data_IF_761435229989
#
_entry.id   IF_761435229989
#
_cell.length_a   1.000
_cell.length_b   1.000
_cell.length_c   1.000
_cell.angle_alpha   90.00
_cell.angle_beta   90.00
_cell.angle_gamma   90.00
#
_symmetry.space_group_name_H-M   'P 1'
#
loop_
_entity.id
_entity.type
_entity.pdbx_description
1 polymer ?
#
# COMPACT_ATOMS: atom_id res chain seq x y z
N UNK A 1 -5.08 -53.12 -6.05
CA UNK A 1 -4.33 -51.64 -5.69
C UNK A 1 -4.91 -51.39 -4.48
N UNK A 2 -3.72 -50.27 -3.97
CA UNK A 2 -3.97 -50.11 -2.52
C UNK A 2 -4.09 -48.37 -2.67
N UNK A 3 -5.68 -47.75 -2.52
CA UNK A 3 -5.75 -46.56 -2.15
C UNK A 3 -4.70 -46.09 -1.11
N UNK A 4 -4.04 -44.76 -1.71
CA UNK A 4 -3.32 -43.61 -0.63
C UNK A 4 -4.00 -42.66 -0.41
N UNK A 5 -4.25 -42.02 0.65
CA UNK A 5 -5.09 -40.87 0.78
C UNK A 5 -3.89 -39.80 1.00
N UNK A 6 -3.75 -38.57 0.35
CA UNK A 6 -2.72 -37.81 0.58
C UNK A 6 -3.70 -36.97 1.43
N UNK A 7 -2.94 -36.40 3.07
CA UNK A 7 -3.21 -35.46 3.32
C UNK A 7 -2.89 -34.13 3.11
N UNK A 8 -3.63 -32.64 3.73
CA UNK A 8 -3.05 -31.55 4.02
C UNK A 8 -2.01 -31.33 4.40
N UNK A 9 -0.51 -31.52 3.67
CA UNK A 9 0.56 -31.13 4.64
C UNK A 9 0.84 -29.54 5.22
N UNK A 10 1.86 -29.25 6.62
CA UNK A 10 1.76 -28.15 6.94
C UNK A 10 2.45 -27.67 5.75
N UNK A 11 2.20 -26.50 5.40
CA UNK A 11 2.75 -25.40 4.28
C UNK A 11 3.99 -24.68 5.38
N UNK A 12 4.12 -24.50 6.51
CA UNK A 12 4.92 -23.92 7.35
C UNK A 12 4.46 -22.87 8.09
N UNK A 13 5.08 -22.16 9.07
CA UNK A 13 4.67 -21.62 10.23
C UNK A 13 3.96 -22.01 11.62
N UNK A 14 3.53 -23.43 11.55
CA UNK A 14 2.16 -23.93 12.11
C UNK A 14 0.89 -23.33 11.79
N UNK A 15 0.35 -23.55 10.21
CA UNK A 15 -1.24 -23.44 10.17
C UNK A 15 -2.11 -24.07 10.24
N UNK A 16 -2.74 -23.75 10.79
CA UNK A 16 -4.13 -24.92 11.59
C UNK A 16 -5.28 -25.34 10.48
N UNK A 17 -5.10 -24.50 9.29
CA UNK A 17 -5.74 -24.87 8.14
C UNK A 17 -5.17 -24.03 6.96
N UNK A 18 -6.13 -23.96 5.51
CA UNK A 18 -5.66 -23.82 4.02
C UNK A 18 -7.08 -24.08 3.56
N UNK A 19 -7.24 -22.57 2.51
CA UNK A 19 -8.18 -22.37 1.75
C UNK A 19 -8.21 -23.15 0.07
N UNK A 20 -8.71 -24.01 0.06
CA UNK A 20 -8.51 -24.51 -1.67
C UNK A 20 -9.22 -23.57 -2.79
N UNK A 21 -8.47 -23.07 -3.64
CA UNK A 21 -8.40 -22.05 -4.37
C UNK A 21 -9.10 -22.92 -5.62
N UNK A 22 -8.52 -24.17 -6.22
CA UNK A 22 -9.02 -24.63 -7.47
C UNK A 22 -7.58 -25.99 -7.45
N UNK A 23 -8.82 -27.31 -7.73
CA UNK A 23 -8.21 -28.36 -8.64
C UNK A 23 -7.08 -28.25 -9.77
N UNK A 24 -6.25 -28.71 -10.06
CA UNK A 24 -5.59 -28.50 -11.31
C UNK A 24 -5.56 -29.99 -12.13
N UNK A 25 -6.52 -31.13 -11.10
CA UNK A 25 -6.81 -32.17 -11.27
C UNK A 25 -7.99 -32.52 -11.46
N UNK A 26 -8.48 -34.05 -11.95
CA UNK A 26 -10.21 -34.21 -11.68
C UNK A 26 -10.10 -35.91 -11.84
N UNK A 27 -11.36 -36.08 -11.03
CA UNK A 27 -11.55 -37.81 -10.90
C UNK A 27 -11.43 -38.55 -12.03
N UNK A 28 -10.64 -39.82 -11.62
CA UNK A 28 -10.38 -39.89 -13.03
C UNK A 28 -9.52 -39.64 -13.59
N UNK A 29 -8.46 -38.68 -13.64
CA UNK A 29 -7.40 -38.36 -14.34
C UNK A 29 -6.05 -39.23 -13.69
N UNK A 30 -4.91 -39.09 -14.39
CA UNK A 30 -3.36 -40.02 -13.91
C UNK A 30 -2.82 -38.75 -13.60
N UNK A 31 -1.95 -39.03 -12.79
CA UNK A 31 -0.82 -38.00 -12.35
C UNK A 31 0.24 -38.70 -12.15
N UNK A 32 1.21 -37.91 -12.39
CA UNK A 32 2.80 -37.89 -12.14
C UNK A 32 3.49 -37.62 -10.35
N UNK A 33 4.52 -38.43 -10.61
CA UNK A 33 5.20 -37.60 -8.56
C UNK A 33 5.25 -36.42 -9.17
N UNK A 34 5.33 -35.60 -8.40
CA UNK A 34 5.90 -34.02 -8.12
C UNK A 34 4.52 -33.33 -9.36
N UNK A 35 3.45 -33.89 -9.66
CA UNK A 35 2.82 -33.05 -10.48
C UNK A 35 1.67 -32.24 -10.14
N UNK A 36 1.45 -31.10 -10.23
CA UNK A 36 0.64 -30.17 -9.18
C UNK A 36 -0.78 -30.64 -9.28
N UNK A 37 -1.58 -30.87 -8.17
CA UNK A 37 -2.63 -31.45 -7.77
C UNK A 37 -3.82 -29.92 -7.51
N UNK A 38 -3.18 -29.11 -6.92
CA UNK A 38 -4.26 -28.55 -6.81
C UNK A 38 -3.61 -27.23 -6.12
N UNK A 39 -3.97 -25.62 -6.20
CA UNK A 39 -3.31 -24.68 -5.44
C UNK A 39 -4.65 -24.13 -4.13
N UNK A 40 -3.50 -24.08 -3.01
CA UNK A 40 -4.30 -23.41 -2.04
C UNK A 40 -3.72 -22.16 -1.28
N UNK A 41 -5.10 -21.76 -0.59
CA UNK A 41 -4.46 -20.07 -0.15
C UNK A 41 -4.38 -19.86 0.69
N UNK A 42 -3.79 -19.46 1.79
CA UNK A 42 -3.19 -19.40 2.99
C UNK A 42 -3.08 -18.10 3.25
N UNK A 43 -2.87 -17.55 4.38
CA UNK A 43 -3.00 -16.14 4.97
C UNK A 43 -2.04 -15.16 4.18
N UNK A 44 -0.69 -15.72 3.56
CA UNK A 44 0.18 -15.39 2.81
C UNK A 44 0.61 -15.20 1.67
N UNK A 45 -0.02 -16.32 0.95
CA UNK A 45 0.27 -17.14 -0.46
C UNK A 45 -0.18 -17.73 -0.71
N UNK A 46 -0.75 -18.22 -2.38
CA UNK A 46 -1.21 -19.07 -2.69
C UNK A 46 -0.11 -20.49 -3.09
N UNK A 47 -0.38 -21.67 -2.75
CA UNK A 47 0.94 -23.00 -2.95
C UNK A 47 1.10 -23.82 -3.67
N UNK A 48 1.37 -24.20 -4.42
CA UNK A 48 0.88 -25.35 -5.27
C UNK A 48 1.09 -26.39 -4.62
N UNK A 49 -0.13 -27.34 -4.45
CA UNK A 49 0.01 -28.90 -3.62
C UNK A 49 0.51 -29.76 -5.17
N UNK A 50 1.93 -30.17 -4.51
CA UNK A 50 2.42 -31.29 -5.71
C UNK A 50 2.21 -32.61 -5.19
N UNK A 51 1.97 -33.71 -5.79
CA UNK A 51 1.30 -34.84 -5.86
C UNK A 51 2.64 -35.76 -5.08
N UNK A 52 2.68 -36.19 -4.16
CA UNK A 52 3.78 -37.72 -3.54
C UNK A 52 3.66 -38.63 -4.34
N UNK A 53 2.66 -39.02 -5.47
CA UNK A 53 2.58 -40.31 -5.64
C UNK A 53 2.20 -40.30 -7.18
N UNK A 54 2.56 -41.43 -7.97
CA UNK A 54 2.42 -41.37 -9.10
C UNK A 54 0.59 -41.97 -8.93
N UNK A 55 -0.22 -42.31 -9.76
CA UNK A 55 -1.38 -43.09 -10.16
C UNK A 55 -2.45 -42.06 -10.63
N UNK A 56 -3.77 -42.68 -10.26
CA UNK A 56 -5.09 -42.69 -10.92
C UNK A 56 -5.78 -41.99 -9.31
N UNK A 57 -6.53 -40.86 -10.11
CA UNK A 57 -7.34 -39.65 -8.68
C UNK A 57 -8.30 -40.66 -8.67
N UNK A 58 -8.68 -41.14 -7.40
CA UNK A 58 -9.92 -41.67 -7.13
C UNK A 58 -11.35 -40.60 -6.83
N UNK A 59 -10.94 -40.02 -6.06
CA UNK A 59 -11.41 -38.89 -5.03
C UNK A 59 -10.87 -37.79 -4.80
N UNK A 60 -11.91 -36.76 -5.17
CA UNK A 60 -11.61 -34.94 -4.34
C UNK A 60 -12.22 -34.95 -3.17
N UNK A 61 -11.64 -34.40 -2.13
CA UNK A 61 -11.98 -34.64 -0.87
C UNK A 61 -13.09 -33.34 -0.19
N UNK A 62 -12.03 -32.31 -0.77
CA UNK A 62 -12.79 -30.48 -0.59
C UNK A 62 -13.04 -30.31 -2.23
N UNK A 63 -14.05 -29.03 -2.17
CA UNK A 63 -14.48 -28.53 -3.43
C UNK A 63 -13.56 -26.83 -3.37
N UNK A 64 -13.10 -26.62 -4.32
CA UNK A 64 -13.16 -25.30 -4.64
C UNK A 64 -13.39 -23.89 -4.03
N UNK A 65 -13.35 -23.10 -2.66
CA UNK A 65 -13.50 -22.14 -1.88
C UNK A 65 -13.97 -22.85 -0.22
N UNK A 66 -13.12 -24.27 -0.20
CA UNK A 66 -13.42 -24.84 1.21
C UNK A 66 -12.18 -24.13 1.71
N UNK A 67 -12.21 -24.38 3.09
CA UNK A 67 -11.13 -24.63 4.76
C UNK A 67 -11.20 -26.26 4.68
N UNK A 68 -9.66 -26.15 4.55
CA UNK A 68 -9.16 -27.69 4.36
C UNK A 68 -8.49 -27.77 6.06
N UNK A 69 -8.74 -28.26 7.06
CA UNK A 69 -7.34 -28.32 7.89
C UNK A 69 -6.04 -29.16 7.94
N UNK A 70 -5.06 -28.68 8.39
CA UNK A 70 -3.66 -29.54 8.40
C UNK A 70 -3.79 -30.73 8.98
N UNK A 71 -3.33 -31.99 8.50
CA UNK A 71 -3.89 -33.46 8.38
C UNK A 71 -4.97 -33.70 7.72
N UNK A 72 -6.10 -33.04 7.52
CA UNK A 72 -7.11 -33.84 6.63
C UNK A 72 -7.24 -34.25 5.49
N UNK A 73 -8.07 -35.28 4.88
CA UNK A 73 -7.75 -35.82 3.59
C UNK A 73 -7.86 -34.54 2.40
N UNK A 74 -6.99 -34.69 1.51
CA UNK A 74 -6.88 -33.97 0.03
C UNK A 74 -7.33 -34.57 -0.90
N UNK A 75 -6.63 -35.69 -1.55
CA UNK A 75 -7.21 -36.64 -2.36
C UNK A 75 -6.65 -37.72 -2.17
N UNK A 76 -7.35 -38.77 -2.94
CA UNK A 76 -7.15 -40.17 -2.81
C UNK A 76 -6.77 -40.81 -4.35
N UNK A 77 -5.62 -41.48 -4.31
CA UNK A 77 -4.86 -41.78 -5.51
C UNK A 77 -4.21 -42.79 -5.20
N UNK A 78 -5.11 -43.79 -6.78
CA UNK A 78 -5.23 -45.30 -6.52
C UNK A 78 -3.69 -45.44 -7.30
N UNK A 79 -2.64 -46.45 -6.61
CA UNK A 79 -1.34 -46.56 -6.82
C UNK A 79 -1.29 -48.01 -7.36
N UNK A 80 -0.73 -46.93 -8.85
CA UNK A 80 0.00 -48.55 -9.66
C UNK A 80 1.25 -48.99 -9.55
N UNK A 81 1.82 -50.00 -8.73
CA UNK A 81 2.77 -50.43 -8.16
C UNK A 81 3.94 -50.21 -7.41
N UNK A 82 4.62 -50.19 -6.48
CA UNK A 82 5.45 -50.00 -5.74
C UNK A 82 6.75 -50.22 -6.06
N UNK A 83 7.81 -49.74 -5.56
CA UNK A 83 8.91 -49.91 -4.52
C UNK A 83 8.71 -48.73 -3.64
N UNK A 84 9.13 -48.26 -2.32
CA UNK A 84 8.92 -49.16 -0.64
C UNK A 84 9.53 -48.14 -0.11
N UNK A 85 9.01 -48.24 0.87
CA UNK A 85 8.83 -47.20 2.10
C UNK A 85 10.58 -46.74 2.62
N UNK A 86 11.14 -45.37 2.95
CA UNK A 86 12.32 -44.85 3.70
C UNK A 86 11.64 -43.87 4.31
N UNK A 87 11.51 -43.53 6.09
CA UNK A 87 11.94 -42.30 6.67
C UNK A 87 12.97 -42.90 7.60
N UNK A 88 13.64 -41.96 8.40
CA UNK A 88 14.11 -40.40 8.05
C UNK A 88 15.89 -40.21 8.07
N UNK A 89 16.44 -38.77 7.39
CA UNK A 89 17.44 -38.19 8.42
C UNK A 89 17.44 -36.71 7.59
N UNK A 90 18.09 -36.14 8.30
CA UNK A 90 18.45 -34.62 8.34
C UNK A 90 19.21 -33.97 7.45
N UNK A 91 18.84 -32.40 6.67
CA UNK A 91 20.32 -31.58 6.78
C UNK A 91 20.83 -31.57 5.33
N UNK A 92 20.25 -30.77 4.94
CA UNK A 92 21.41 -29.73 4.15
C UNK A 92 20.36 -28.49 3.47
N UNK A 93 20.94 -27.28 3.12
CA UNK A 93 20.43 -26.44 2.04
C UNK A 93 21.69 -26.21 1.20
N UNK A 94 21.34 -26.06 -0.23
CA UNK A 94 22.00 -24.98 -0.98
C UNK A 94 21.56 -24.10 -1.50
N UNK A 95 21.20 -22.98 -1.41
CA UNK A 95 21.62 -21.73 -2.42
C UNK A 95 20.99 -21.64 -3.79
N UNK A 96 20.16 -20.79 -4.55
CA UNK A 96 20.51 -20.26 -5.57
C UNK A 96 20.89 -20.60 -6.36
N UNK A 97 20.30 -20.41 -8.15
CA UNK A 97 20.98 -19.76 -9.29
C UNK A 97 19.67 -19.60 -10.34
N UNK A 98 20.08 -18.27 -10.94
CA UNK A 98 19.04 -17.72 -11.79
C UNK A 98 18.62 -17.78 -12.76
N UNK A 99 18.32 -17.98 -13.58
CA UNK A 99 18.10 -17.68 -15.31
C UNK A 99 16.82 -17.97 -15.94
N UNK A 100 16.38 -17.36 -16.67
CA UNK A 100 15.73 -16.59 -17.72
C UNK A 100 14.61 -17.42 -18.76
N UNK A 101 13.51 -16.87 -18.84
CA UNK A 101 13.15 -17.19 -20.41
C UNK A 101 13.36 -17.10 -21.56
N UNK A 102 12.94 -17.65 -22.44
CA UNK A 102 12.22 -16.13 -22.83
C UNK A 102 10.80 -16.89 -23.58
N UNK A 103 10.50 -15.80 -24.01
CA UNK A 103 8.88 -15.26 -25.40
C UNK A 103 8.55 -16.52 -26.13
N UNK A 104 7.13 -16.25 -26.57
CA UNK A 104 6.45 -16.70 -27.71
C UNK A 104 5.48 -17.53 -27.94
N UNK A 105 4.90 -17.01 -29.23
CA UNK A 105 3.21 -17.01 -28.59
C UNK A 105 2.78 -18.05 -30.09
N UNK A 106 1.44 -18.34 -29.67
CA UNK A 106 0.42 -18.54 -31.06
C UNK A 106 -0.80 -18.45 -30.19
N UNK A 107 -1.64 -17.78 -31.30
CA UNK A 107 -3.00 -17.50 -31.30
C UNK A 107 -4.03 -18.73 -32.14
N UNK A 108 -5.06 -19.06 -31.38
CA UNK A 108 -6.50 -19.91 -32.03
C UNK A 108 -7.71 -19.42 -31.77
N UNK A 109 -7.91 -18.47 -32.89
CA UNK A 109 -9.43 -18.46 -33.09
C UNK A 109 -10.75 -19.40 -33.28
N UNK A 110 -11.21 -19.56 -32.42
CA UNK A 110 -12.98 -20.42 -32.98
C UNK A 110 -13.65 -19.58 -32.23
N UNK A 111 -14.94 -19.57 -33.00
CA UNK A 111 -16.43 -18.65 -33.04
C UNK A 111 -17.16 -19.49 -32.73
N UNK A 112 -17.80 -19.33 -32.44
CA UNK A 112 -19.45 -20.03 -31.72
C UNK A 112 -19.96 -21.15 -31.16
N UNK A 113 -21.21 -21.28 -30.04
CA UNK A 113 -22.31 -22.20 -30.40
C UNK A 113 -23.20 -21.09 -28.92
N UNK A 114 -24.20 -21.09 -29.36
CA UNK A 114 -25.36 -20.16 -28.42
C UNK A 114 -26.40 -21.47 -28.04
N UNK A 115 -26.33 -21.54 -26.58
CA UNK A 115 -27.76 -22.04 -25.95
C UNK A 115 -27.95 -21.20 -24.74
N UNK A 116 -29.41 -21.20 -25.28
CA UNK A 116 -30.48 -20.11 -24.14
C UNK A 116 -30.98 -21.33 -22.42
N UNK A 117 -31.02 -20.09 -21.71
CA UNK A 117 -31.10 -20.24 -20.32
C UNK A 117 -31.89 -21.59 -19.70
N UNK A 118 -31.52 -21.85 -18.53
CA UNK A 118 -32.73 -22.67 -17.57
C UNK A 118 -33.52 -22.11 -16.57
N UNK A 119 -34.45 -21.59 -16.37
CA UNK A 119 -35.08 -20.69 -15.31
C UNK A 119 -35.19 -21.40 -14.05
N UNK A 120 -35.73 -20.37 -13.02
CA UNK A 120 -36.13 -20.64 -11.39
C UNK A 120 -34.95 -20.74 -10.65
N UNK A 121 -35.70 -20.13 -9.48
CA UNK A 121 -36.65 -19.06 -8.81
C UNK A 121 -36.45 -17.93 -8.27
N UNK A 122 -37.09 -16.75 -8.33
CA UNK A 122 -36.96 -15.35 -7.92
C UNK A 122 -38.12 -15.33 -6.53
N UNK A 123 -37.13 -14.83 -5.56
CA UNK A 123 -38.51 -13.88 -4.84
C UNK A 123 -38.32 -12.65 -5.47
N UNK A 124 -39.26 -11.68 -5.91
CA UNK A 124 -39.62 -10.50 -6.45
C UNK A 124 -39.27 -9.54 -5.32
N UNK A 125 -38.75 -8.36 -5.31
CA UNK A 125 -38.38 -7.24 -4.97
C UNK A 125 -38.36 -6.49 -6.27
N UNK A 126 -38.95 -5.86 -7.02
CA UNK A 126 -39.09 -5.08 -8.25
C UNK A 126 -38.03 -3.86 -7.46
N UNK A 127 -36.84 -3.95 -7.38
CA UNK A 127 -35.92 -2.66 -6.63
C UNK A 127 -35.99 -1.44 -8.49
N UNK A 128 -36.47 -0.71 -8.00
CA UNK A 128 -37.43 0.38 -9.18
C UNK A 128 -35.67 1.48 -8.90
N UNK A 129 -34.72 1.74 -9.79
CA UNK A 129 -33.40 2.14 -10.02
C UNK A 129 -33.15 2.88 -10.79
N UNK A 130 -32.57 3.72 -11.72
CA UNK A 130 -32.25 4.04 -12.64
C UNK A 130 -30.36 3.71 -12.60
N UNK A 131 -30.11 3.19 -14.03
CA UNK A 131 -28.62 2.70 -14.21
C UNK A 131 -27.60 3.43 -13.68
N UNK A 132 -28.09 5.00 -13.25
CA UNK A 132 -26.63 5.60 -12.79
C UNK A 132 -26.52 5.17 -11.66
N UNK A 133 -28.13 5.08 -11.01
CA UNK A 133 -27.97 4.99 -9.07
C UNK A 133 -28.00 3.58 -8.80
N UNK A 134 -28.42 2.69 -9.73
CA UNK A 134 -27.51 1.46 -9.59
C UNK A 134 -26.01 1.15 -9.56
N UNK A 135 -25.46 1.59 -10.14
CA UNK A 135 -23.85 2.12 -10.61
C UNK A 135 -23.09 2.83 -9.30
N UNK A 136 -23.66 3.62 -8.88
CA UNK A 136 -23.80 4.31 -7.79
C UNK A 136 -23.70 3.66 -6.49
N UNK A 137 -24.15 2.77 -6.52
CA UNK A 137 -24.96 2.10 -4.81
C UNK A 137 -24.25 0.87 -4.98
N UNK A 138 -23.67 0.37 -6.12
CA UNK A 138 -22.67 -0.85 -6.11
C UNK A 138 -20.91 0.17 -5.92
N UNK A 139 -20.92 0.72 -6.17
CA UNK A 139 -19.68 1.68 -6.02
C UNK A 139 -19.42 2.37 -4.43
N UNK A 140 -20.48 2.29 -4.16
CA UNK A 140 -20.36 2.73 -2.48
C UNK A 140 -21.00 1.38 -1.72
N UNK A 141 -20.95 0.06 -2.39
CA UNK A 141 -21.23 -0.89 -1.09
C UNK A 141 -22.59 -0.77 -0.82
N UNK A 142 -24.11 -0.32 -1.80
CA UNK A 142 -25.16 0.27 -0.79
C UNK A 142 -26.44 -1.22 -1.25
N UNK A 143 -27.09 -1.95 -1.03
CA UNK A 143 -27.77 -2.77 -1.19
C UNK A 143 -29.15 -1.97 -1.82
N UNK A 144 -29.36 -2.01 -2.81
CA UNK A 144 -30.75 -1.18 -3.00
C UNK A 144 -31.92 -1.88 -2.92
N UNK A 145 -31.69 -3.01 -2.71
CA UNK A 145 -33.11 -4.07 -1.97
C UNK A 145 -33.69 -3.87 -0.65
N UNK A 146 -32.46 -2.88 -0.12
CA UNK A 146 -32.71 -2.48 1.58
C UNK A 146 -33.07 -0.80 1.39
N UNK A 147 -33.32 -0.64 -0.03
CA UNK A 147 -33.24 1.43 0.44
C UNK A 147 -34.59 1.32 -0.18
N UNK A 148 -35.23 2.33 0.59
CA UNK A 148 -36.67 3.05 0.48
C UNK A 148 -36.67 4.36 -0.56
N UNK A 149 -37.37 3.96 -1.35
CA UNK A 149 -36.97 5.07 -2.81
C UNK A 149 -38.22 5.96 -2.55
N UNK A 150 -37.68 7.33 -2.54
CA UNK A 150 -38.19 8.99 -2.16
C UNK A 150 -38.97 9.54 -3.74
N UNK A 151 -38.53 8.68 -4.55
CA UNK A 151 -39.06 9.26 -6.19
C UNK A 151 -40.21 9.09 -6.13
N UNK A 152 -40.63 9.46 -7.80
CA UNK A 152 -42.16 9.13 -7.80
C UNK A 152 -42.37 7.80 -7.88
N UNK A 153 -43.62 6.93 -7.73
CA UNK A 153 -43.36 5.63 -7.55
C UNK A 153 -42.58 4.41 -7.28
N UNK A 154 -41.77 5.53 -6.02
CA UNK A 154 -41.36 4.64 -4.84
C UNK A 154 -39.91 4.14 -5.77
N UNK A 155 -39.35 5.46 -6.34
CA UNK A 155 -37.97 5.10 -7.44
C UNK A 155 -37.14 5.39 -6.28
N UNK A 156 -35.86 4.68 -6.56
CA UNK A 156 -34.84 5.23 -5.69
C UNK A 156 -34.12 5.97 -6.00
N UNK A 157 -33.71 6.91 -5.90
CA UNK A 157 -33.10 8.32 -6.52
C UNK A 157 -31.60 8.12 -5.87
N UNK A 158 -30.98 9.18 -6.91
CA UNK A 158 -29.95 9.58 -5.97
C UNK A 158 -29.30 9.73 -4.38
N UNK A 159 -30.00 10.76 -3.63
CA UNK A 159 -30.31 11.56 -2.54
C UNK A 159 -30.39 9.91 -1.20
N UNK A 160 -31.31 8.74 -1.84
CA UNK A 160 -31.61 7.78 -0.99
C UNK A 160 -30.48 6.79 -0.98
N UNK A 161 -29.62 6.63 -1.95
CA UNK A 161 -28.48 5.49 -2.25
C UNK A 161 -27.29 6.29 -1.20
N UNK A 162 -26.99 7.95 -1.02
CA UNK A 162 -26.30 8.69 -0.82
C UNK A 162 -26.60 8.79 1.00
N UNK A 163 -27.55 9.18 1.27
CA UNK A 163 -28.43 8.52 2.75
C UNK A 163 -28.52 7.13 3.58
N UNK A 164 -28.72 6.15 2.62
CA UNK A 164 -28.26 5.36 2.69
C UNK A 164 -26.64 4.64 2.62
N UNK A 165 -26.14 5.40 2.11
CA UNK A 165 -23.97 5.00 1.97
C UNK A 165 -23.84 6.55 3.12
N UNK A 166 -24.73 7.17 3.55
CA UNK A 166 -24.46 8.24 5.00
C UNK A 166 -24.24 7.11 6.26
N UNK A 167 -23.04 6.80 6.74
CA UNK A 167 -23.49 6.19 7.81
C UNK A 167 -24.06 6.60 8.73
N UNK A 168 -24.95 5.36 8.82
CA UNK A 168 -26.04 4.97 10.52
C UNK A 168 -24.49 4.86 11.02
N UNK A 169 -24.78 5.91 12.40
CA UNK A 169 -23.59 5.76 13.33
C UNK A 169 -23.49 4.28 13.61
N UNK A 170 -22.35 4.18 12.92
CA UNK A 170 -21.61 2.86 13.41
C UNK A 170 -22.07 1.65 14.23
N UNK A 171 -22.90 1.24 14.07
CA UNK A 171 -23.50 0.45 15.03
C UNK A 171 -22.76 -0.49 15.62
N UNK A 172 -21.79 -0.32 16.93
CA UNK A 172 -21.00 -1.36 17.55
C UNK A 172 -21.22 -2.32 17.50
N UNK A 173 -20.21 -2.91 16.66
CA UNK A 173 -20.94 -4.74 16.87
C UNK A 173 -20.49 -5.40 18.22
N UNK A 174 -21.52 -6.23 18.57
CA UNK A 174 -21.33 -6.64 20.05
C UNK A 174 -20.46 -6.96 20.33
N UNK A 175 -19.81 -6.98 21.58
CA UNK A 175 -18.74 -6.78 22.39
C UNK A 175 -18.98 -7.85 22.95
N UNK A 176 -18.05 -8.64 22.01
CA UNK A 176 -17.30 -10.31 23.10
C UNK A 176 -16.82 -9.85 23.91
N UNK A 177 -16.10 -10.41 24.75
CA UNK A 177 -15.64 -10.19 26.29
C UNK A 177 -15.05 -8.85 26.30
N UNK A 178 -15.89 -7.75 26.54
CA UNK A 178 -14.90 -6.58 26.73
C UNK A 178 -13.93 -6.02 25.95
N UNK A 179 -13.92 -6.67 24.83
CA UNK A 179 -13.49 -5.90 23.27
C UNK A 179 -13.81 -4.69 22.74
N UNK A 180 -13.12 -3.87 22.48
CA UNK A 180 -13.74 -2.58 21.81
C UNK A 180 -13.58 -3.16 20.07
N UNK A 181 -14.64 -3.33 18.82
CA UNK A 181 -14.05 -3.46 17.51
C UNK A 181 -14.66 -2.12 16.87
N UNK A 182 -13.42 -1.48 16.27
CA UNK A 182 -13.11 -0.37 15.30
C UNK A 182 -13.66 -0.76 13.88
N UNK A 183 -14.98 -0.75 13.29
CA UNK A 183 -14.94 -0.53 11.50
C UNK A 183 -13.91 -0.15 11.10
N UNK A 184 -13.12 -0.37 9.96
CA UNK A 184 -11.97 0.17 9.05
C UNK A 184 -12.96 0.44 7.78
N UNK A 185 -13.36 1.42 7.59
CA UNK A 185 -14.05 1.58 6.42
C UNK A 185 -13.74 3.15 5.36
N UNK A 186 -14.22 3.51 4.38
CA UNK A 186 -13.44 5.01 3.73
C UNK A 186 -12.36 5.05 3.66
N UNK A 187 -11.94 6.11 3.92
CA UNK A 187 -10.52 6.66 3.73
C UNK A 187 -9.41 5.94 4.89
N UNK A 188 -9.88 5.75 6.11
CA UNK A 188 -9.13 4.94 6.88
C UNK A 188 -8.59 2.98 6.03
N UNK A 189 -10.02 2.57 5.39
CA UNK A 189 -9.14 1.15 4.70
C UNK A 189 -8.60 1.89 3.48
N UNK A 190 -9.17 3.06 3.21
CA UNK A 190 -7.92 2.95 1.65
C UNK A 190 -6.04 3.55 2.10
N UNK A 191 -6.21 3.98 3.28
CA UNK A 191 -4.88 4.54 4.13
C UNK A 191 -4.65 3.10 4.36
N UNK A 192 -5.21 2.15 5.23
CA UNK A 192 -4.36 0.66 5.26
C UNK A 192 -3.99 0.04 3.96
N UNK A 193 -4.98 -0.67 3.19
CA UNK A 193 -4.17 -0.31 1.71
C UNK A 193 -3.27 -0.11 1.23
N UNK A 194 -2.89 1.51 1.09
CA UNK A 194 -1.35 2.01 0.23
C UNK A 194 -0.88 1.51 1.66
N UNK A 195 -1.14 1.95 2.43
CA UNK A 195 0.10 1.26 3.39
C UNK A 195 0.99 -0.11 3.11
N UNK A 196 -0.17 -1.44 3.66
CA UNK A 196 0.40 -2.46 3.11
C UNK A 196 0.98 -2.55 1.64
N UNK A 197 1.00 -1.96 0.26
CA UNK A 197 0.89 -2.03 -0.77
C UNK A 197 2.50 -1.57 -0.34
N UNK A 198 2.76 0.01 0.18
CA UNK A 198 3.97 0.67 0.21
C UNK A 198 5.30 -0.52 0.51
N UNK A 199 4.72 -0.98 1.71
CA UNK A 199 5.71 -1.97 2.84
C UNK A 199 5.98 -3.30 1.94
N UNK A 200 4.69 -3.41 1.17
CA UNK A 200 5.38 -5.05 0.69
C UNK A 200 5.45 -5.27 -0.87
N UNK A 201 5.45 -3.91 -1.61
CA UNK A 201 6.14 -3.52 -2.96
C UNK A 201 7.21 -3.17 -2.99
N UNK A 202 7.62 -2.35 -1.89
CA UNK A 202 8.72 -1.26 -2.44
C UNK A 202 9.85 -1.76 -1.03
N UNK A 203 10.89 -2.48 -2.00
CA UNK A 203 11.94 -2.61 -0.70
C UNK A 203 12.79 -1.34 -0.30
N UNK A 204 12.38 -0.51 1.35
CA UNK A 204 12.62 0.98 1.69
C UNK A 204 14.15 0.17 2.23
N UNK A 205 14.51 1.43 2.69
CA UNK A 205 15.75 1.59 3.44
C UNK A 205 15.86 3.27 3.46
N UNK A 206 15.89 3.67 5.03
CA UNK A 206 15.90 5.01 5.62
C UNK A 206 17.68 5.50 6.00
N UNK A 207 17.64 6.74 5.77
CA UNK A 207 19.10 7.55 5.76
C UNK A 207 18.60 8.36 6.85
N UNK A 208 19.46 8.80 7.69
CA UNK A 208 19.52 9.75 8.53
C UNK A 208 20.68 10.63 8.80
N UNK A 209 20.48 12.00 8.68
CA UNK A 209 21.13 12.69 9.49
C UNK A 209 20.61 14.34 10.17
N UNK A 210 21.75 14.87 10.43
CA UNK A 210 21.67 15.90 11.61
C UNK A 210 21.71 17.58 10.85
N UNK A 211 20.96 18.44 10.90
CA UNK A 211 21.18 19.60 9.84
C UNK A 211 21.17 20.96 11.23
N UNK A 212 22.55 21.75 10.73
CA UNK A 212 22.32 23.33 12.21
C UNK A 212 21.34 23.85 11.14
N UNK A 213 20.16 24.20 11.56
CA UNK A 213 19.27 25.22 11.33
C UNK A 213 19.06 26.62 11.99
N UNK A 214 20.31 26.51 13.02
CA UNK A 214 20.67 28.13 13.39
C UNK A 214 20.38 29.00 12.42
N UNK A 215 20.82 28.97 11.49
CA UNK A 215 20.83 30.07 10.15
C UNK A 215 19.20 30.55 9.76
N UNK A 216 18.84 29.28 9.69
CA UNK A 216 17.14 29.11 9.67
C UNK A 216 16.53 29.64 10.34
N UNK A 217 16.26 29.43 11.70
CA UNK A 217 15.78 30.48 12.66
C UNK A 217 16.11 31.49 12.95
N UNK A 218 17.15 31.85 12.69
CA UNK A 218 17.58 33.44 12.59
C UNK A 218 16.77 34.43 11.55
N UNK A 219 16.72 33.86 10.36
CA UNK A 219 15.75 34.58 9.28
C UNK A 219 14.34 34.19 9.75
N UNK A 220 13.77 33.35 9.84
CA UNK A 220 12.65 33.45 10.64
C UNK A 220 12.49 34.33 11.69
N UNK A 221 13.38 34.54 12.65
CA UNK A 221 12.88 35.80 13.42
C UNK A 221 13.04 37.09 13.22
N UNK A 222 13.97 37.06 12.36
CA UNK A 222 13.98 38.45 11.34
C UNK A 222 12.76 38.56 10.64
N UNK A 223 12.15 37.67 9.49
CA UNK A 223 10.96 37.61 8.80
C UNK A 223 9.64 38.11 9.95
N UNK A 224 9.92 37.47 11.25
CA UNK A 224 9.05 37.81 12.33
C UNK A 224 9.20 39.18 12.90
N UNK A 225 10.11 39.70 12.90
CA UNK A 225 10.31 41.00 13.68
C UNK A 225 10.07 42.22 12.71
N UNK A 226 10.23 42.01 10.90
CA UNK A 226 9.62 42.55 9.71
C UNK A 226 7.90 42.20 9.66
N UNK A 227 7.34 41.43 10.60
CA UNK A 227 6.11 41.38 10.30
C UNK A 227 5.47 40.17 9.38
N UNK A 228 6.09 39.56 9.31
CA UNK A 228 6.40 38.73 7.90
C UNK A 228 6.13 37.07 8.65
N UNK A 229 5.20 36.73 9.86
CA UNK A 229 6.29 35.43 10.20
C UNK A 229 6.11 34.16 9.36
N UNK A 230 6.72 33.06 9.25
CA UNK A 230 6.57 32.12 8.70
C UNK A 230 7.50 30.60 9.15
N UNK A 231 6.28 29.55 9.14
CA UNK A 231 7.25 28.08 10.20
C UNK A 231 8.67 27.89 8.99
N UNK A 232 9.00 26.86 9.94
CA UNK A 232 10.16 26.14 9.23
C UNK A 232 9.68 25.26 7.82
N UNK A 233 8.62 24.89 7.54
CA UNK A 233 8.03 24.19 6.62
C UNK A 233 8.10 24.51 5.29
N UNK A 234 8.27 25.87 4.98
CA UNK A 234 8.39 26.32 3.45
C UNK A 234 9.26 26.60 2.96
N UNK A 235 10.37 26.45 4.25
CA UNK A 235 12.12 26.77 3.83
C UNK A 235 12.26 25.02 3.46
N UNK A 236 12.06 23.70 4.33
CA UNK A 236 12.11 22.77 4.34
C UNK A 236 11.91 22.07 2.54
N UNK A 237 10.52 22.78 2.15
CA UNK A 237 9.83 22.36 0.91
C UNK A 237 11.03 23.03 0.08
N UNK A 238 11.29 24.05 0.54
CA UNK A 238 12.16 24.89 -1.10
C UNK A 238 13.66 24.09 -0.91
N UNK A 239 13.71 23.53 -0.12
CA UNK A 239 15.26 23.24 0.14
C UNK A 239 15.53 21.74 -0.52
N UNK A 240 14.16 20.83 -0.54
CA UNK A 240 13.86 19.61 -1.34
C UNK A 240 13.53 19.74 -2.72
N UNK A 241 12.93 20.94 -2.86
CA UNK A 241 12.65 20.95 -4.58
C UNK A 241 14.12 21.82 -4.83
N UNK A 242 14.83 22.46 -4.11
CA UNK A 242 16.38 22.58 -4.96
C UNK A 242 17.38 21.10 -5.02
N UNK A 243 17.34 21.01 -4.04
CA UNK A 243 17.78 19.27 -3.89
C UNK A 243 17.13 18.48 -5.09
N UNK A 244 16.24 18.30 -5.00
CA UNK A 244 15.63 17.64 -6.55
C UNK A 244 15.60 17.90 -7.76
N UNK A 245 16.49 19.37 -7.94
CA UNK A 245 16.69 19.68 -9.30
C UNK A 245 17.69 18.87 -9.22
N UNK A 246 18.73 18.99 -8.30
CA UNK A 246 20.19 18.46 -8.94
C UNK A 246 20.02 17.11 -8.75
N UNK A 247 19.39 16.33 -8.45
CA UNK A 247 19.36 15.26 -8.30
C UNK A 247 17.72 14.06 -8.89
N UNK A 248 17.05 14.47 -10.35
CA UNK A 248 16.34 14.41 -10.41
C UNK A 248 15.22 13.46 -10.51
N UNK A 249 16.55 12.04 -10.47
CA UNK A 249 15.93 10.71 -10.16
C UNK A 249 15.14 10.18 -8.74
N UNK A 250 15.78 11.10 -7.50
CA UNK A 250 14.35 10.72 -6.38
C UNK A 250 13.08 11.73 -6.68
N UNK A 251 13.11 12.59 -7.40
CA UNK A 251 11.56 12.96 -8.41
C UNK A 251 11.02 11.54 -9.39
N UNK A 252 10.87 10.71 -9.04
CA UNK A 252 10.35 9.54 -10.02
C UNK A 252 9.51 8.43 -9.56
N UNK A 253 9.31 7.43 -10.13
CA UNK A 253 8.33 6.16 -9.84
C UNK A 253 8.63 5.06 -10.66
N UNK A 254 8.66 4.21 -9.74
CA UNK A 254 8.95 2.79 -10.43
C UNK A 254 7.59 2.69 -11.33
N UNK A 255 7.51 2.07 -12.36
CA UNK A 255 6.61 1.01 -13.66
C UNK A 255 7.00 -0.35 -13.49
N UNK A 256 6.34 -0.75 -12.90
CA UNK A 256 6.46 -2.86 -12.78
C UNK A 256 6.07 -3.10 -14.02
N UNK A 257 4.83 -2.70 -14.93
CA UNK A 257 4.17 -3.33 -15.92
C UNK A 257 5.35 -2.93 -16.89
N UNK A 258 6.26 -2.20 -17.23
CA UNK A 258 7.52 -2.17 -18.00
C UNK A 258 8.54 -2.14 -17.29
N UNK A 259 8.89 -2.50 -16.28
CA UNK A 259 10.54 -1.87 -15.65
C UNK A 259 11.10 -0.94 -16.11
N UNK A 260 10.24 0.42 -16.02
CA UNK A 260 11.01 1.15 -16.14
C UNK A 260 10.82 2.44 -15.23
N UNK A 261 11.80 3.13 -15.27
CA UNK A 261 11.86 4.52 -13.89
C UNK A 261 11.14 5.67 -14.96
N UNK A 262 9.93 6.00 -14.09
CA UNK A 262 9.77 7.31 -14.62
C UNK A 262 10.10 8.46 -14.05
N UNK A 263 11.20 9.05 -14.89
CA UNK A 263 11.43 10.36 -14.18
C UNK A 263 10.70 11.57 -14.65
N UNK A 264 10.36 12.09 -13.45
CA UNK A 264 8.90 13.27 -13.42
C UNK A 264 9.52 14.97 -13.43
N UNK A 265 9.66 15.93 -14.17
CA UNK A 265 9.86 17.10 -14.54
C UNK A 265 9.19 17.87 -13.57
N UNK A 266 7.71 17.93 -13.38
CA UNK A 266 6.92 18.69 -12.56
C UNK A 266 7.59 18.46 -10.96
N UNK A 267 7.75 18.95 -10.28
CA UNK A 267 8.16 18.66 -8.72
C UNK A 267 6.90 19.27 -8.24
N UNK A 268 6.04 18.16 -7.86
CA UNK A 268 4.73 18.44 -7.24
C UNK A 268 5.04 17.73 -5.43
N UNK A 269 5.24 18.30 -4.19
CA UNK A 269 5.09 18.18 -3.48
C UNK A 269 3.94 17.96 -2.40
N UNK A 270 3.65 16.79 -1.64
CA UNK A 270 3.22 16.33 -1.06
C UNK A 270 3.27 16.94 0.67
N UNK A 271 2.36 17.53 1.10
CA UNK A 271 2.43 17.77 2.67
C UNK A 271 1.78 17.08 3.59
N UNK A 272 2.78 16.08 4.65
CA UNK A 272 1.93 15.22 5.33
C UNK A 272 1.36 15.97 5.98
N UNK A 273 -0.16 15.98 6.58
CA UNK A 273 -0.88 16.41 7.32
C UNK A 273 -1.77 15.53 8.43
N UNK A 274 -1.51 15.70 9.72
CA UNK A 274 -2.03 14.67 10.65
C UNK A 274 -3.32 15.16 10.68
N UNK A 275 -4.44 14.76 10.49
CA UNK A 275 -6.02 14.83 10.77
C UNK A 275 -6.77 14.16 11.90
N UNK A 276 -7.76 14.23 12.06
CA UNK A 276 -9.26 14.03 12.80
C UNK A 276 -9.21 12.32 12.07
N UNK A 277 -9.13 12.58 10.59
CA UNK A 277 -9.67 11.04 10.11
C UNK A 277 -8.02 10.45 10.19
N UNK A 278 -7.04 10.75 10.34
CA UNK A 278 -5.94 10.10 9.77
C UNK A 278 -4.95 11.17 9.05
N UNK A 279 -3.93 10.66 8.10
CA UNK A 279 -2.68 11.26 7.94
C UNK A 279 -3.32 11.40 6.21
N UNK A 280 -3.13 12.82 6.32
CA UNK A 280 -3.27 13.01 5.04
C UNK A 280 -2.09 13.65 3.84
N UNK A 281 -2.25 13.71 2.66
CA UNK A 281 -1.17 14.21 1.72
C UNK A 281 -1.63 14.92 0.95
N UNK A 282 -2.32 16.08 0.68
CA UNK A 282 -2.54 16.88 -0.10
C UNK A 282 -1.22 17.53 -0.87
N UNK A 283 -1.24 18.12 -2.12
CA UNK A 283 -0.10 18.28 -3.15
C UNK A 283 0.01 19.71 -3.47
N UNK A 284 1.19 20.61 -3.02
CA UNK A 284 1.56 21.47 -3.33
C UNK A 284 2.16 21.34 -5.10
N UNK A 285 1.28 21.68 -6.10
CA UNK A 285 1.79 21.36 -7.40
C UNK A 285 2.71 22.13 -7.92
N UNK A 286 3.42 22.05 -8.43
CA UNK A 286 4.52 22.34 -9.67
C UNK A 286 5.45 23.71 -8.36
N UNK A 287 5.68 23.21 -7.45
CA UNK A 287 6.27 23.43 -6.25
C UNK A 287 7.84 24.13 -6.54
N UNK A 288 8.35 23.66 -7.86
CA UNK A 288 9.51 24.13 -8.54
C UNK A 288 9.08 25.44 -9.20
N UNK A 289 8.28 26.07 -8.98
CA UNK A 289 8.21 27.51 -9.85
C UNK A 289 7.72 28.45 -8.69
N UNK A 290 7.56 27.97 -7.40
CA UNK A 290 6.71 29.10 -6.54
C UNK A 290 8.43 29.71 -5.76
N UNK A 291 8.17 30.63 -5.86
CA UNK A 291 8.80 31.28 -4.35
C UNK A 291 8.30 30.97 -3.26
N UNK A 292 9.04 31.27 -2.32
CA UNK A 292 9.31 30.96 -1.27
C UNK A 292 7.80 31.70 -0.25
N UNK A 293 7.38 33.04 -0.39
CA UNK A 293 6.45 32.89 -0.02
C UNK A 293 5.01 32.65 -0.63
N UNK A 294 4.54 32.50 -1.74
CA UNK A 294 4.37 31.39 -2.01
C UNK A 294 3.90 29.93 -1.99
N UNK A 295 5.45 29.56 -1.87
CA UNK A 295 5.49 28.10 -1.02
C UNK A 295 4.41 28.19 0.39
N UNK A 296 4.41 28.72 0.93
CA UNK A 296 4.48 29.31 2.28
C UNK A 296 3.24 29.42 2.49
N UNK A 297 2.28 30.32 1.78
CA UNK A 297 0.79 30.25 1.68
C UNK A 297 -0.27 29.04 1.42
N UNK A 298 0.41 28.60 0.36
CA UNK A 298 0.06 27.93 -0.45
C UNK A 298 0.23 26.08 0.31
N UNK A 299 1.40 26.14 1.28
CA UNK A 299 1.21 24.71 2.28
C UNK A 299 0.17 25.20 3.39
N UNK A 300 0.44 26.45 3.84
CA UNK A 300 -0.32 26.69 5.09
C UNK A 300 -1.90 26.98 4.46
N UNK A 301 -2.75 26.99 3.87
CA UNK A 301 -3.77 26.57 3.04
C UNK A 301 -4.19 25.33 2.87
N UNK A 302 -3.04 24.37 2.33
CA UNK A 302 -3.23 23.14 2.03
C UNK A 302 -3.41 22.30 3.90
N UNK A 303 -2.50 22.48 4.95
CA UNK A 303 -2.66 22.06 6.15
C UNK A 303 -3.99 22.60 6.58
N UNK A 304 -4.26 23.76 6.49
CA UNK A 304 -5.68 23.88 7.05
C UNK A 304 -7.20 23.39 6.89
N UNK A 305 -6.79 23.78 5.22
CA UNK A 305 -7.94 22.65 4.58
C UNK A 305 -7.85 21.02 4.80
N UNK A 306 -6.83 20.35 4.69
CA UNK A 306 -6.84 19.05 4.67
C UNK A 306 -7.28 19.07 6.47
N UNK A 307 -7.49 19.79 7.39
CA UNK A 307 -7.36 19.69 8.91
C UNK A 307 -8.36 20.13 8.92
N UNK A 308 -9.54 20.74 7.91
CA UNK A 308 -10.94 21.49 7.35
C UNK A 308 -11.79 20.57 7.16
N UNK A 309 -11.06 19.50 5.99
CA UNK A 309 -11.38 18.47 5.42
C UNK A 309 -12.28 19.17 4.24
N UNK A 310 -11.85 20.12 4.08
CA UNK A 310 -12.19 20.87 2.92
C UNK A 310 -11.83 21.26 1.47
N UNK A 311 -10.61 20.38 1.14
CA UNK A 311 -9.63 20.77 0.17
C UNK A 311 -10.41 19.00 -1.08
N UNK A 312 -10.19 19.87 -2.26
CA UNK A 312 -11.07 18.93 -3.59
C UNK A 312 -10.25 17.53 -3.77
N UNK A 313 -10.84 16.59 -3.97
CA UNK A 313 -9.98 15.15 -4.45
C UNK A 313 -8.75 15.42 -5.51
N UNK A 314 -8.80 16.68 -6.24
CA UNK A 314 -8.22 16.79 -7.13
C UNK A 314 -6.66 17.51 -6.36
N UNK A 315 -7.07 17.58 -5.15
CA UNK A 315 -5.43 18.38 -4.67
C UNK A 315 -4.65 17.19 -3.68
N UNK A 316 -5.21 16.03 -3.85
CA UNK A 316 -5.25 14.91 -2.55
C UNK A 316 -4.26 13.66 -3.84
N UNK A 317 -3.91 13.74 -4.44
CA UNK A 317 -3.18 13.38 -6.16
C UNK A 317 -2.34 13.74 -6.97
N UNK A 318 -1.06 13.00 -7.88
CA UNK A 318 -0.07 13.51 -8.23
C UNK A 318 0.76 14.04 -7.64
N UNK A 319 1.35 13.92 -5.90
CA UNK A 319 2.38 13.79 -5.61
C UNK A 319 3.44 13.60 -6.35
N UNK A 320 4.82 13.79 -5.95
CA UNK A 320 5.92 13.39 -6.96
C UNK A 320 7.45 13.21 -5.83
N UNK A 321 6.81 13.61 -4.90
CA UNK A 321 7.71 13.78 -3.54
C UNK A 321 6.53 14.02 -2.23
N UNK A 322 6.66 13.17 -1.01
CA UNK A 322 6.04 13.43 0.36
C UNK A 322 7.19 14.22 0.68
N UNK A 323 7.09 15.51 1.76
CA UNK A 323 7.44 15.83 2.77
C UNK A 323 6.39 15.43 3.96
N UNK A 324 7.35 15.28 5.21
CA UNK A 324 6.26 14.76 6.61
C UNK A 324 7.31 15.56 7.51
N UNK A 325 6.32 16.40 8.47
CA UNK A 325 7.01 17.23 9.89
C UNK A 325 6.51 16.32 11.02
N UNK A 326 7.68 15.29 11.52
CA UNK A 326 7.82 14.59 12.38
C UNK A 326 7.80 15.38 14.11
N UNK A 327 8.47 16.35 13.46
CA UNK A 327 9.12 17.01 15.07
C UNK A 327 7.29 18.30 15.19
N UNK A 328 6.71 18.40 14.63
CA UNK A 328 5.93 19.59 15.14
C UNK A 328 5.18 19.32 16.06
N UNK A 329 5.28 17.88 16.86
CA UNK A 329 4.11 17.81 18.24
C UNK A 329 4.81 16.80 18.97
N UNK A 330 5.43 17.31 20.03
CA UNK A 330 5.70 16.55 21.21
C UNK A 330 7.56 16.24 21.28
N UNK A 331 7.94 15.59 21.92
CA UNK A 331 9.36 14.88 21.88
C UNK A 331 10.07 14.30 20.58
N UNK A 332 9.21 13.54 20.17
CA UNK A 332 9.65 12.81 18.74
C UNK A 332 10.72 13.62 18.07
N UNK A 333 11.63 13.00 17.39
CA UNK A 333 12.74 14.05 16.76
C UNK A 333 13.14 13.22 15.57
N UNK A 334 12.54 12.35 15.31
CA UNK A 334 12.88 11.70 13.68
C UNK A 334 11.78 10.06 13.59
N UNK A 335 11.96 9.58 12.87
CA UNK A 335 11.70 8.24 12.27
C UNK A 335 12.03 7.65 10.96
N UNK A 336 11.36 6.63 10.81
CA UNK A 336 11.22 6.28 9.18
C UNK A 336 10.01 6.24 8.20
N UNK A 337 9.94 7.32 7.60
CA UNK A 337 8.76 7.47 6.89
C UNK A 337 8.29 6.50 5.91
N UNK A 338 6.87 6.01 5.85
CA UNK A 338 6.72 4.78 4.62
C UNK A 338 6.19 5.68 3.21
N UNK A 339 7.33 5.51 2.63
CA UNK A 339 6.79 5.55 1.29
C UNK A 339 5.05 6.31 0.53
N UNK A 340 5.04 6.77 -0.08
CA UNK A 340 3.47 7.09 -0.62
C UNK A 340 3.18 6.58 -1.63
N UNK A 341 2.94 5.31 -1.85
CA UNK A 341 3.02 4.85 -3.25
C UNK A 341 2.66 5.78 -4.39
N UNK A 342 3.37 5.91 -5.78
CA UNK A 342 4.47 5.48 -6.65
C UNK A 342 5.14 6.68 -6.39
N UNK A 343 5.07 7.19 -5.64
CA UNK A 343 6.31 8.18 -5.10
C UNK A 343 7.96 7.30 -5.06
N UNK A 344 8.99 7.61 -5.54
CA UNK A 344 10.25 7.00 -5.18
C UNK A 344 10.72 7.35 -3.61
N UNK A 345 10.08 8.55 -2.60
CA UNK A 345 10.75 8.66 -1.46
C UNK A 345 9.86 9.95 -0.71
N UNK A 346 9.82 9.60 0.45
CA UNK A 346 9.51 10.13 1.43
C UNK A 346 10.71 10.98 1.83
N UNK A 347 10.71 12.50 2.37
CA UNK A 347 11.60 13.10 3.47
C UNK A 347 11.23 13.98 4.79
N UNK A 348 11.54 13.28 6.36
CA UNK A 348 11.06 13.61 7.10
C UNK A 348 11.94 15.18 7.94
N UNK A 349 11.49 15.85 8.67
CA UNK A 349 11.98 16.76 9.18
C UNK A 349 11.51 16.80 10.65
N UNK A 350 12.75 16.80 11.59
CA UNK A 350 12.39 16.35 13.31
C UNK A 350 12.25 18.21 13.62
N UNK A 351 11.88 17.51 15.15
CA UNK A 351 12.01 18.92 15.69
C UNK A 351 13.02 19.54 15.91
N UNK A 352 13.31 21.04 15.93
CA UNK A 352 14.26 22.05 15.48
C UNK A 352 14.25 22.39 17.19
N UNK A 353 15.86 21.72 18.09
CA UNK A 353 15.81 22.30 18.87
C UNK A 353 17.54 22.49 19.62
N UNK A 354 17.59 23.33 20.56
CA UNK A 354 19.10 22.88 20.95
C UNK A 354 19.91 21.91 20.95
N UNK A 355 20.89 21.55 20.99
CA UNK A 355 21.97 20.67 20.24
C UNK A 355 23.44 21.10 20.86
N UNK A 356 24.33 20.15 21.27
CA UNK A 356 25.53 20.60 20.98
C UNK A 356 26.09 20.32 19.65
N UNK A 357 27.12 20.73 18.82
CA UNK A 357 27.20 20.90 17.84
C UNK A 357 29.11 21.31 17.77
N UNK A 358 29.72 20.65 17.10
CA UNK A 358 31.18 21.29 16.58
C UNK A 358 31.16 22.43 15.70
N UNK A 359 31.95 22.97 15.81
CA UNK A 359 31.62 24.42 15.26
C UNK A 359 33.40 25.20 15.23
N UNK A 360 34.04 24.83 14.21
CA UNK A 360 35.35 25.83 14.32
C UNK A 360 36.37 24.96 15.40
N UNK A 361 35.89 23.51 16.04
CA UNK A 361 36.74 22.87 17.57
C UNK A 361 36.23 23.45 18.42
N UNK A 362 34.80 24.00 18.40
CA UNK A 362 34.66 24.25 19.74
C UNK A 362 33.13 23.41 19.80
N UNK A 363 32.30 23.34 20.62
CA UNK A 363 31.18 22.99 21.23
C UNK A 363 30.07 23.94 21.42
N UNK A 364 29.58 24.33 20.03
CA UNK A 364 28.26 25.10 20.70
C UNK A 364 26.72 24.66 20.68
N UNK A 365 25.99 25.31 21.44
CA UNK A 365 24.54 24.97 21.59
C UNK A 365 23.76 25.77 20.20
N UNK A 366 23.85 24.80 19.01
CA UNK A 366 22.98 25.42 17.66
C UNK A 366 21.19 24.52 17.76
N UNK A 367 20.47 25.43 17.00
CA UNK A 367 19.21 24.53 16.49
C UNK A 367 19.23 23.74 15.53
N UNK A 368 19.63 22.60 16.31
CA UNK A 368 19.89 20.90 15.53
C UNK A 368 18.37 20.65 15.09
N UNK A 369 18.24 19.85 14.03
CA UNK A 369 17.06 19.25 13.77
C UNK A 369 17.65 17.73 13.58
N UNK A 370 16.90 16.67 13.24
CA UNK A 370 16.96 15.84 12.46
C UNK A 370 16.02 15.75 11.15
N UNK A 371 16.92 15.13 10.14
CA UNK A 371 16.54 14.45 8.99
C UNK A 371 16.28 13.21 8.27
N UNK A 372 15.51 12.65 8.14
CA UNK A 372 15.22 11.44 7.68
C UNK A 372 14.72 11.07 6.11
N UNK A 373 15.25 10.13 5.23
CA UNK A 373 14.57 9.97 3.97
C UNK A 373 14.71 8.44 3.68
N UNK A 374 13.06 8.01 3.21
CA UNK A 374 13.01 6.75 3.28
C UNK A 374 12.96 6.36 1.37
N UNK A 375 13.58 5.23 0.69
CA UNK A 375 13.89 5.82 -0.77
C UNK A 375 13.43 4.26 -1.11
N UNK A 376 12.74 4.30 -1.87
CA UNK A 376 12.57 2.94 -2.94
C UNK A 376 14.26 2.13 -3.59
N UNK A 377 14.60 1.43 -3.07
CA UNK A 377 15.90 0.88 -3.26
C UNK A 377 16.05 0.11 -5.31
N UNK A 378 14.56 0.03 -5.31
CA UNK A 378 14.58 -0.25 -6.52
C UNK A 378 14.88 0.47 -7.93
N UNK A 379 14.89 1.97 -7.28
CA UNK A 379 15.35 3.21 -8.49
C UNK A 379 16.17 3.91 -7.95
N UNK A 380 16.56 3.82 -6.58
CA UNK A 380 17.66 5.05 -6.13
C UNK A 380 18.69 3.53 -5.05
N UNK A 381 20.21 3.60 -4.80
CA UNK A 381 20.98 2.77 -3.90
C UNK A 381 21.38 4.17 -3.19
N UNK A 382 22.29 3.75 -2.18
CA UNK A 382 23.16 4.21 -0.88
C UNK A 382 23.27 5.39 -0.74
N UNK A 383 24.53 5.17 -2.09
CA UNK A 383 25.38 6.47 -2.81
C UNK A 383 24.62 7.66 -3.41
N UNK A 384 23.38 7.50 -4.01
CA UNK A 384 22.90 8.28 -4.56
C UNK A 384 21.59 9.20 -3.28
N UNK A 385 21.21 8.31 -2.35
CA UNK A 385 20.60 8.40 -1.45
C UNK A 385 21.44 9.44 -0.50
N UNK A 386 22.38 9.02 0.03
CA UNK A 386 23.17 9.88 0.78
C UNK A 386 23.60 11.29 -0.24
N UNK A 387 24.03 11.67 -1.12
CA UNK A 387 24.43 12.49 -2.13
C UNK A 387 23.19 13.29 -1.88
N UNK A 388 22.02 12.75 -2.48
CA UNK A 388 20.42 13.65 -2.26
C UNK A 388 20.88 14.52 -0.80
N UNK A 389 20.64 13.96 0.23
CA UNK A 389 20.28 13.80 1.61
C UNK A 389 21.57 15.02 2.47
N UNK A 390 22.53 14.68 2.01
CA UNK A 390 23.92 15.62 2.03
C UNK A 390 23.40 16.99 1.31
N UNK A 391 23.18 16.91 0.33
CA UNK A 391 22.94 17.95 -0.29
C UNK A 391 21.64 19.11 -0.12
N UNK A 392 20.53 18.46 0.21
CA UNK A 392 19.23 18.94 1.22
C UNK A 392 19.84 19.29 2.59
N UNK A 393 20.83 18.97 3.22
CA UNK A 393 21.41 19.46 4.50
C UNK A 393 22.05 20.41 3.99
N UNK A 394 23.18 20.86 2.87
CA UNK A 394 23.97 21.88 2.49
C UNK A 394 22.84 23.00 1.91
N UNK A 395 21.90 22.53 1.21
CA UNK A 395 20.64 23.75 1.54
C UNK A 395 20.25 24.43 2.45
N UNK A 396 19.75 23.77 3.23
CA UNK A 396 19.00 24.47 4.81
C UNK A 396 20.20 25.13 5.20
N UNK A 397 21.06 24.46 5.13
CA UNK A 397 22.30 25.18 6.54
C UNK A 397 22.85 26.37 5.44
N UNK A 398 22.78 26.16 3.96
CA UNK A 398 22.87 27.42 3.67
C UNK A 398 21.86 28.99 3.61
N UNK A 399 20.79 28.39 4.24
CA UNK A 399 19.63 29.74 4.56
C UNK A 399 20.51 31.08 5.09
N UNK A 400 20.31 32.34 4.66
CA UNK A 400 20.68 33.20 5.09
C UNK A 400 19.14 34.04 5.60
N UNK A 401 19.91 35.08 7.03
CA UNK A 401 18.80 35.29 7.26
C UNK A 401 18.74 36.43 6.84
#
# INVERSE_FOLDING_TARGET
MADQTFRLPDLGEGLTEAQLVAWRVQEGAHVDVNAPLCDVETAKAVVVIPSPWAGTVQKLHARPGDSVAVGAPLVTIAAQGAPASAEPAAEAAPSTLVGYGPGGPEAGIRRRARVAPSAAVEPSTDVRAAPFVRQMAKEKGVDLAQVTGSGPGGRITKADVDSAAAPAAAASAPSTDGERRISVVGIRKAIARQMVRSVSTIPQFTEFAIFDATNLMAAREQRKASGRPMTPLPYFIAGVVKAVRAYPLMNSSWDESRDEIIVKQPINVGVAVNTSQGLLVPVLRGADKLELEAIAEQSAHLVDGARAGTLPPGQMSGGTITVTNVGASGPVETGTPIINPPECCVVAFGAIKPRPMVVNGQVLARSGAWISISVDHRIVDGALATEFLTALVAELESIRA
#
